data_IF_705143535553
#
_entry.id   IF_705143535553
#
_cell.length_a   1.000
_cell.length_b   1.000
_cell.length_c   1.000
_cell.angle_alpha   90.00
_cell.angle_beta   90.00
_cell.angle_gamma   90.00
#
_symmetry.space_group_name_H-M   'P 1'
#
loop_
_entity.id
_entity.type
_entity.pdbx_description
1 polymer ?
#
# COMPACT_ATOMS: atom_id res chain seq x y z
N UNK A 1 -6.65 -8.84 -10.23
CA UNK A 1 -6.91 -7.72 -9.45
C UNK A 1 -6.36 -6.25 -8.82
N UNK A 2 -5.15 -6.99 -8.89
CA UNK A 2 -3.90 -5.53 -8.39
C UNK A 2 -3.70 -4.76 -9.62
N UNK A 3 -4.05 -5.30 -11.08
CA UNK A 3 -4.32 -4.05 -11.87
C UNK A 3 -5.05 -3.08 -12.29
N UNK A 4 -5.84 -3.42 -11.63
CA UNK A 4 -7.11 -2.42 -11.77
C UNK A 4 -6.85 -1.71 -10.51
N UNK A 5 -6.39 -2.00 -9.42
CA UNK A 5 -6.00 -1.22 -8.18
C UNK A 5 -5.26 -0.06 -8.52
N UNK A 6 -4.14 -0.66 -9.09
CA UNK A 6 -2.39 0.40 -10.44
C UNK A 6 -3.37 1.25 -11.30
N UNK A 7 -4.08 0.86 -11.79
CA UNK A 7 -4.74 1.67 -13.14
C UNK A 7 -5.38 3.22 -11.78
N UNK A 8 -6.25 2.48 -11.03
CA UNK A 8 -7.19 3.67 -9.99
C UNK A 8 -6.22 4.26 -9.33
N UNK A 9 -4.75 4.01 -8.29
CA UNK A 9 -4.01 4.85 -7.95
C UNK A 9 -3.27 5.40 -9.14
N UNK A 10 -3.12 5.68 -10.38
CA UNK A 10 -2.52 6.36 -11.26
C UNK A 10 -3.50 7.58 -11.21
N UNK A 11 -4.61 7.27 -11.84
CA UNK A 11 -5.73 8.31 -12.20
C UNK A 11 -6.18 9.08 -10.96
N UNK A 12 -5.85 8.35 -10.03
CA UNK A 12 -6.35 9.70 -8.49
C UNK A 12 -5.30 10.70 -8.41
N UNK A 13 -3.37 9.68 -8.26
CA UNK A 13 -2.60 10.62 -8.26
C UNK A 13 -1.35 10.99 -9.42
N UNK A 14 -1.65 10.49 -10.06
CA UNK A 14 -1.46 11.08 -11.91
C UNK A 14 0.07 10.78 -12.06
N UNK A 15 0.28 9.78 -10.66
CA UNK A 15 1.91 9.06 -10.99
C UNK A 15 1.89 7.50 -10.90
N UNK A 16 2.70 6.96 -11.50
CA UNK A 16 2.47 5.57 -11.23
C UNK A 16 3.26 4.82 -9.89
N UNK A 17 2.51 3.66 -9.15
CA UNK A 17 3.29 3.29 -8.26
C UNK A 17 3.97 2.20 -8.62
N UNK A 18 5.22 2.44 -7.35
CA UNK A 18 6.33 1.78 -7.42
C UNK A 18 6.63 0.38 -6.78
N UNK A 19 5.98 -0.45 -7.99
CA UNK A 19 5.72 -1.85 -7.65
C UNK A 19 7.49 -2.73 -7.69
N UNK A 20 8.24 -2.00 -8.21
CA UNK A 20 9.24 -2.64 -7.58
C UNK A 20 9.90 -2.68 -6.82
N UNK A 21 9.59 -1.72 -5.86
CA UNK A 21 10.08 -1.60 -4.32
C UNK A 21 9.85 -3.02 -3.69
N UNK A 22 8.05 -3.75 -4.14
CA UNK A 22 7.55 -4.52 -3.50
C UNK A 22 7.74 -5.95 -4.05
N UNK A 23 9.06 -5.79 -5.10
CA UNK A 23 9.40 -7.29 -5.49
C UNK A 23 9.63 -8.85 -4.44
N UNK A 24 9.01 -9.48 -4.40
CA UNK A 24 9.21 -10.61 -3.43
C UNK A 24 8.10 -10.43 -2.19
N UNK A 25 7.31 -9.26 -2.34
CA UNK A 25 6.09 -9.53 -1.35
C UNK A 25 5.23 -10.32 -1.81
N UNK A 26 4.20 -10.08 -0.78
CA UNK A 26 2.85 -11.32 -1.63
C UNK A 26 2.08 -10.09 -1.65
N UNK A 27 1.26 -10.40 -2.67
CA UNK A 27 -0.01 -9.52 -3.97
C UNK A 27 -0.60 -8.70 -2.11
N UNK A 28 -1.20 -9.51 -1.76
CA UNK A 28 -2.37 -9.14 -0.38
C UNK A 28 -1.73 -7.63 0.40
N UNK A 29 -0.20 -8.24 0.60
CA UNK A 29 0.30 -6.68 1.34
C UNK A 29 0.30 -5.33 -0.04
N UNK A 30 0.66 -5.72 -1.07
CA UNK A 30 0.72 -4.60 -2.22
C UNK A 30 -0.79 -4.49 -2.01
N UNK A 31 -1.91 -4.82 -2.27
CA UNK A 31 -2.96 -4.39 -2.33
C UNK A 31 -3.87 -3.61 -1.18
N UNK A 32 -3.23 -3.91 0.00
CA UNK A 32 -3.21 -3.33 0.99
C UNK A 32 -2.75 -1.57 1.05
N UNK A 33 -1.78 -2.05 0.62
CA UNK A 33 -0.57 -0.55 0.86
C UNK A 33 -1.50 0.66 -0.48
N UNK A 34 -2.08 -0.51 -1.09
CA UNK A 34 -2.74 0.46 -2.40
C UNK A 34 -4.26 1.09 -1.97
N UNK A 35 -4.88 0.21 -1.23
CA UNK A 35 -5.94 0.81 -1.14
C UNK A 35 -5.80 2.02 0.58
N UNK A 36 -5.02 1.62 1.36
CA UNK A 36 -4.47 2.31 2.24
C UNK A 36 -4.28 4.01 1.45
N UNK A 37 -3.39 3.99 0.33
CA UNK A 37 -3.22 5.22 -0.06
C UNK A 37 -4.46 6.29 -0.65
N UNK A 38 -5.25 5.75 -1.66
CA UNK A 38 -6.61 5.59 -2.06
C UNK A 38 -7.88 6.02 -0.77
N UNK A 39 -7.54 5.75 0.48
CA UNK A 39 -8.51 5.72 1.56
C UNK A 39 -7.91 6.92 1.90
N UNK A 40 -6.90 7.42 2.24
CA UNK A 40 -5.83 8.83 2.53
C UNK A 40 -6.15 9.73 1.92
N UNK A 41 -6.30 10.11 0.65
CA UNK A 41 -6.00 10.36 -0.84
C UNK A 41 -4.76 10.93 -0.51
N UNK A 42 -3.61 10.00 -0.24
CA UNK A 42 -2.38 10.72 -0.26
C UNK A 42 -1.57 9.29 -1.14
N UNK A 43 -0.47 10.11 -1.45
CA UNK A 43 0.50 8.94 -2.68
C UNK A 43 1.20 8.30 -1.91
N UNK A 44 1.45 7.27 -2.30
CA UNK A 44 2.88 6.14 -1.17
C UNK A 44 4.01 7.14 -1.25
N UNK A 45 4.57 7.20 -0.13
CA UNK A 45 5.71 7.94 0.36
C UNK A 45 6.85 6.90 0.60
N UNK A 46 8.21 6.57 0.36
CA UNK A 46 9.10 5.72 0.62
C UNK A 46 9.41 6.47 1.61
N UNK A 47 9.76 8.03 1.87
CA UNK A 47 10.10 8.27 3.17
C UNK A 47 9.54 8.03 4.61
N UNK A 48 7.91 7.49 4.05
CA UNK A 48 7.35 7.42 5.41
C UNK A 48 7.12 6.06 5.58
N UNK A 49 7.92 5.16 5.17
CA UNK A 49 8.01 3.60 5.15
C UNK A 49 8.40 3.10 6.81
N UNK A 50 8.84 3.89 7.32
CA UNK A 50 9.63 3.89 8.64
C UNK A 50 8.24 3.75 9.65
N UNK A 51 6.83 3.84 9.90
CA UNK A 51 6.08 3.93 10.60
C UNK A 51 5.14 3.02 10.54
N UNK A 52 5.23 2.12 9.31
CA UNK A 52 3.78 1.51 9.07
C UNK A 52 4.35 0.27 9.33
N UNK A 53 5.36 -0.81 9.71
CA UNK A 53 5.81 -1.52 10.58
C UNK A 53 4.96 -1.57 11.48
N UNK A 54 4.24 -0.73 12.12
CA UNK A 54 3.91 -0.52 13.70
C UNK A 54 2.40 -0.57 13.52
N UNK A 55 1.70 -0.59 12.44
CA UNK A 55 -0.11 -1.04 12.45
C UNK A 55 -0.22 -2.19 12.46
N UNK A 56 -0.48 -2.78 13.82
CA UNK A 56 -1.13 -4.12 13.62
C UNK A 56 -2.16 -4.42 13.41
N UNK A 57 -1.85 -5.65 12.91
CA UNK A 57 -3.14 -6.32 12.17
C UNK A 57 -4.35 -6.52 13.37
N UNK A 58 -5.24 -5.92 13.37
CA UNK A 58 -6.44 -5.95 14.44
C UNK A 58 -6.04 -7.76 14.91
N UNK A 59 -5.99 -7.84 16.21
CA UNK A 59 -5.85 -9.34 16.70
C UNK A 59 -4.70 -10.06 16.75
N UNK A 60 -3.77 -9.37 16.96
CA UNK A 60 -2.38 -10.58 18.14
C UNK A 60 -2.28 -9.50 19.34
N UNK A 61 -3.07 -9.29 20.29
CA UNK A 61 -3.15 -9.32 21.77
C UNK A 61 -3.91 -10.03 22.48
N UNK A 62 -3.36 -11.24 22.64
CA UNK A 62 -3.92 -12.03 23.95
C UNK A 62 -3.66 -13.32 23.83
N UNK A 63 -2.04 -13.99 24.61
CA UNK A 63 -1.70 -14.95 25.13
C UNK A 63 -0.71 -14.25 25.91
#
# INVERSE_FOLDING_TARGET
>A
MLELLLFQYKDTFGTDFPLAEFAGRPEYEVINILYDCVLRNAPYDPAHKAEMRILDAPGMDKL
#
